data_IF_735761739749
#
_entry.id   IF_735761739749
#
_cell.length_a   1.000
_cell.length_b   1.000
_cell.length_c   1.000
_cell.angle_alpha   90.00
_cell.angle_beta   90.00
_cell.angle_gamma   90.00
#
_symmetry.space_group_name_H-M   'P 1'
#
loop_
_entity.id
_entity.type
_entity.pdbx_description
1 polymer ?
#
# COMPACT_ATOMS: atom_id res chain seq x y z
N UNK A 1 18.16 27.71 -1.66
CA UNK A 1 19.11 27.27 -0.48
C UNK A 1 18.38 26.39 0.26
N UNK A 2 18.13 25.17 0.12
CA UNK A 2 17.56 24.08 1.39
C UNK A 2 17.90 24.19 2.35
N UNK A 3 17.57 24.82 3.92
CA UNK A 3 18.09 24.97 5.13
C UNK A 3 18.66 23.89 5.88
N UNK A 4 17.94 22.92 5.13
CA UNK A 4 17.88 21.55 5.45
C UNK A 4 19.57 21.05 5.61
N UNK A 5 20.30 20.70 7.20
CA UNK A 5 21.19 19.60 7.80
C UNK A 5 21.60 19.08 7.36
N UNK A 6 22.59 18.31 6.92
CA UNK A 6 22.59 16.94 6.80
C UNK A 6 21.64 15.44 7.21
N UNK A 7 22.15 15.79 8.65
CA UNK A 7 21.49 14.81 9.66
C UNK A 7 19.90 15.12 8.82
N UNK A 8 18.86 16.22 9.14
CA UNK A 8 17.63 16.21 8.38
C UNK A 8 17.46 15.63 7.41
N UNK A 9 18.24 15.92 6.37
CA UNK A 9 18.27 15.33 4.62
C UNK A 9 18.41 13.81 5.02
N UNK A 10 19.08 13.21 5.99
CA UNK A 10 19.54 11.69 5.71
C UNK A 10 18.41 10.98 6.64
N UNK A 11 17.74 11.88 7.37
CA UNK A 11 16.42 11.48 8.45
C UNK A 11 15.17 11.10 7.21
N UNK A 12 15.05 12.33 6.47
CA UNK A 12 14.23 12.58 5.48
C UNK A 12 14.19 11.18 4.33
N UNK A 13 15.41 10.90 3.88
CA UNK A 13 15.77 10.08 3.24
C UNK A 13 15.32 8.99 3.78
N UNK A 14 15.79 8.49 5.28
CA UNK A 14 15.13 6.64 5.54
C UNK A 14 13.14 6.99 5.50
N UNK A 15 12.62 8.12 5.85
CA UNK A 15 11.32 7.98 6.01
C UNK A 15 10.44 7.96 4.46
N UNK A 16 11.10 8.63 3.48
CA UNK A 16 10.44 8.89 2.54
C UNK A 16 10.99 8.24 1.13
N UNK A 17 12.15 7.98 1.42
CA UNK A 17 12.78 7.18 -0.16
C UNK A 17 11.76 6.26 0.42
N UNK A 18 11.32 5.29 -0.83
CA UNK A 18 10.69 4.64 -1.08
C UNK A 18 11.04 3.04 -1.51
N UNK A 19 11.62 1.93 -1.38
CA UNK A 19 11.87 0.72 -1.81
C UNK A 19 10.66 -0.30 -2.59
N UNK A 20 10.66 -0.76 -3.51
CA UNK A 20 9.93 -2.07 -3.80
C UNK A 20 10.44 -3.15 -2.72
N UNK A 21 9.72 -3.77 -2.09
CA UNK A 21 10.25 -5.27 -1.07
C UNK A 21 9.48 -6.05 -1.94
N UNK A 22 8.62 -6.27 -2.58
CA UNK A 22 8.02 -7.40 -3.22
C UNK A 22 8.58 -8.20 -3.87
N UNK A 23 9.94 -7.58 -4.11
CA UNK A 23 10.59 -8.80 -5.52
C UNK A 23 9.74 -8.55 -6.54
N UNK A 24 8.85 -7.57 -7.05
CA UNK A 24 7.90 -7.45 -8.01
C UNK A 24 8.94 -6.70 -9.47
N UNK A 25 9.09 -6.77 -10.49
CA UNK A 25 9.77 -6.20 -11.19
C UNK A 25 9.05 -4.76 -11.50
N UNK A 26 9.38 -3.78 -11.97
CA UNK A 26 8.38 -2.72 -12.95
C UNK A 26 7.05 -2.59 -13.49
N UNK A 27 7.69 -3.74 -14.64
CA UNK A 27 6.23 -4.17 -15.53
C UNK A 27 5.36 -5.08 -14.92
N UNK A 28 5.69 -5.96 -13.80
CA UNK A 28 4.50 -6.50 -13.12
C UNK A 28 3.59 -5.59 -12.36
N UNK A 29 4.60 -4.43 -11.59
CA UNK A 29 3.61 -3.70 -10.91
C UNK A 29 2.83 -2.82 -12.15
N UNK A 30 3.34 -2.42 -13.07
CA UNK A 30 2.54 -1.68 -14.05
C UNK A 30 1.29 -2.49 -14.34
N UNK A 31 1.66 -3.92 -14.76
CA UNK A 31 0.17 -4.47 -15.38
C UNK A 31 -0.67 -5.07 -14.21
N UNK A 32 -0.31 -5.49 -13.28
CA UNK A 32 -1.00 -5.24 -11.72
C UNK A 32 -1.82 -4.42 -11.07
N UNK A 33 -1.60 -3.43 -11.06
CA UNK A 33 -2.41 -2.55 -10.80
C UNK A 33 -3.65 -1.94 -11.64
N UNK A 34 -3.14 -2.26 -13.10
CA UNK A 34 -4.16 -2.26 -13.64
C UNK A 34 -5.15 -2.82 -14.11
N UNK A 35 -5.22 -4.26 -13.37
CA UNK A 35 -5.91 -5.71 -13.45
C UNK A 35 -6.15 -5.34 -12.58
N UNK A 36 -5.92 -5.10 -10.75
CA UNK A 36 -6.87 -4.94 -9.76
C UNK A 36 -7.47 -3.74 -9.82
N UNK A 37 -7.19 -2.85 -10.24
CA UNK A 37 -7.83 -2.08 -10.31
C UNK A 37 -9.28 -2.11 -11.48
N UNK A 38 -9.71 -2.67 -12.66
CA UNK A 38 -10.18 -3.32 -13.50
C UNK A 38 -11.13 -4.53 -12.68
N UNK A 39 -10.58 -5.44 -11.84
CA UNK A 39 -11.20 -6.24 -11.31
C UNK A 39 -11.96 -5.90 -9.65
N UNK A 40 -11.94 -4.79 -9.46
CA UNK A 40 -12.40 -4.11 -8.48
C UNK A 40 -13.97 -3.38 -9.14
N UNK A 41 -13.82 -2.60 -10.08
CA UNK A 41 -14.63 -1.83 -10.95
C UNK A 41 -15.61 -3.05 -11.31
N UNK A 42 -15.14 -4.03 -12.05
CA UNK A 42 -16.07 -4.95 -12.89
C UNK A 42 -17.09 -5.68 -11.56
N UNK A 43 -16.38 -6.12 -10.41
CA UNK A 43 -17.45 -6.92 -9.33
C UNK A 43 -18.10 -5.69 -8.95
N UNK A 44 -18.13 -4.54 -8.87
CA UNK A 44 -18.71 -3.47 -8.83
C UNK A 44 -19.78 -3.05 -9.72
N UNK A 45 -19.50 -3.28 -10.59
CA UNK A 45 -20.56 -2.87 -12.05
C UNK A 45 -21.23 -4.62 -12.38
N UNK A 46 -21.24 -5.87 -11.98
CA UNK A 46 -21.46 -6.55 -11.58
C UNK A 46 -22.53 -7.20 -11.21
N UNK A 47 -22.28 -6.39 -9.64
CA UNK A 47 -23.40 -6.04 -8.34
C UNK A 47 -24.22 -5.14 -8.79
N UNK A 48 -24.43 -4.53 -9.75
CA UNK A 48 -25.25 -2.91 -9.67
C UNK A 48 -25.98 -3.76 -10.70
N UNK A 49 -25.45 -4.28 -11.97
CA UNK A 49 -26.83 -4.85 -13.19
C UNK A 49 -27.47 -6.09 -12.69
N UNK A 50 -26.97 -7.09 -11.43
CA UNK A 50 -27.05 -7.95 -11.05
C UNK A 50 -28.76 -6.91 -10.28
N UNK A 51 -28.51 -6.25 -9.04
CA UNK A 51 -29.46 -5.51 -8.55
C UNK A 51 -30.67 -4.97 -9.37
N UNK A 52 -29.98 -4.35 -10.10
CA UNK A 52 -30.62 -3.72 -11.27
C UNK A 52 -31.66 -4.42 -12.62
N UNK A 53 -31.01 -5.45 -12.79
CA UNK A 53 -32.08 -6.49 -13.49
C UNK A 53 -32.77 -7.44 -12.41
N UNK A 54 -32.66 -7.88 -11.16
CA UNK A 54 -33.95 -8.17 -10.71
C UNK A 54 -34.95 -7.58 -10.20
N UNK A 55 -34.91 -6.24 -11.04
CA UNK A 55 -36.36 -5.25 -10.56
C UNK A 55 -36.99 -4.99 -12.03
N UNK A 56 -36.37 -5.16 -13.36
CA UNK A 56 -36.91 -5.19 -14.65
C UNK A 56 -38.15 -6.19 -14.70
N UNK A 57 -39.41 -5.64 -14.51
CA UNK A 57 -40.03 -6.64 -14.47
C UNK A 57 -41.26 -6.63 -13.40
N UNK A 58 -40.56 -5.95 -12.39
CA UNK A 58 -41.23 -5.57 -11.15
C UNK A 58 -42.10 -3.80 -11.65
N UNK A 59 -43.81 -3.96 -11.25
CA UNK A 59 -44.47 -2.87 -11.50
C UNK A 59 -43.85 -1.98 -9.74
N UNK A 60 -42.75 -1.29 -10.10
CA UNK A 60 -42.33 -0.97 -8.12
C UNK A 60 -42.80 -0.12 -8.04
N UNK A 61 -43.90 0.20 -7.30
CA UNK A 61 -44.68 1.29 -6.42
C UNK A 61 -44.21 1.75 -5.67
N UNK A 62 -43.01 1.26 -5.09
CA UNK A 62 -42.29 1.90 -4.05
C UNK A 62 -40.82 2.43 -3.87
N UNK A 63 -40.48 2.96 -5.35
CA UNK A 63 -39.32 3.90 -5.19
C UNK A 63 -37.97 4.08 -5.30
N UNK A 64 -37.15 4.45 -6.18
CA UNK A 64 -35.90 4.48 -6.05
C UNK A 64 -34.92 4.62 -4.71
N UNK A 65 -35.80 4.78 -3.93
CA UNK A 65 -35.27 4.36 -2.30
C UNK A 65 -34.84 2.98 -1.51
N UNK A 66 -35.75 2.48 -2.14
CA UNK A 66 -35.66 0.37 -1.82
C UNK A 66 -33.93 -0.04 -2.70
N UNK A 67 -33.78 0.60 -3.94
CA UNK A 67 -33.24 0.27 -4.59
C UNK A 67 -31.94 0.59 -4.43
N UNK A 68 -32.03 1.65 -3.75
CA UNK A 68 -30.53 2.27 -3.12
C UNK A 68 -30.28 1.71 -2.12
N UNK A 69 -31.16 1.20 -1.32
CA UNK A 69 -30.95 0.42 0.00
C UNK A 69 -30.33 -1.09 -0.05
N UNK A 70 -31.00 -1.49 -1.45
CA UNK A 70 -30.30 -2.64 -1.70
C UNK A 70 -28.94 -2.77 -2.31
N UNK A 71 -28.86 -1.58 -3.31
CA UNK A 71 -27.39 -1.34 -3.84
C UNK A 71 -26.28 -0.88 -2.53
N UNK A 72 -26.78 -0.41 -1.48
CA UNK A 72 -25.55 0.29 -0.74
C UNK A 72 -25.63 -0.81 0.47
N UNK A 73 -26.27 -1.61 0.54
CA UNK A 73 -25.89 -2.66 1.91
C UNK A 73 -24.88 -3.45 1.93
N UNK A 74 -24.45 -3.23 0.63
CA UNK A 74 -22.84 -3.54 0.66
C UNK A 74 -21.87 -2.53 0.55
N UNK A 75 -21.08 -1.90 1.34
CA UNK A 75 -20.01 -1.01 0.73
C UNK A 75 -19.38 -1.11 -0.65
N UNK A 76 -19.39 -0.44 -1.29
CA UNK A 76 -18.51 -0.80 -2.97
C UNK A 76 -17.23 -1.19 -2.53
N UNK A 77 -16.21 -2.18 -3.28
CA UNK A 77 -15.07 -2.38 -3.25
C UNK A 77 -14.58 -0.75 -3.55
N UNK A 78 -13.00 -1.01 -2.73
CA UNK A 78 -12.57 0.15 -3.42
C UNK A 78 -10.81 -0.57 -3.48
N UNK A 79 -10.24 0.16 -4.67
CA UNK A 79 -8.88 -0.61 -4.92
C UNK A 79 -8.30 0.96 -4.36
N UNK A 80 -7.03 0.69 -3.68
CA UNK A 80 -5.82 2.07 -3.54
C UNK A 80 -4.88 1.17 -3.72
N UNK A 81 -3.59 2.08 -4.29
CA UNK A 81 -2.57 1.63 -4.22
C UNK A 81 -1.70 1.59 -2.62
N UNK A 82 -1.06 0.55 -2.07
CA UNK A 82 -0.21 0.71 -1.21
C UNK A 82 1.19 1.62 -2.00
N UNK A 83 1.56 2.51 -0.40
CA UNK A 83 3.22 2.86 -0.46
C UNK A 83 3.83 1.49 -0.41
N UNK A 84 5.08 2.00 -1.11
CA UNK A 84 6.25 0.67 -0.99
C UNK A 84 6.86 1.30 0.39
N UNK A 85 7.70 0.22 0.56
CA UNK A 85 8.43 0.43 2.18
C UNK A 85 9.95 1.03 2.35
N UNK A 86 9.31 2.26 3.44
CA UNK A 86 10.40 2.99 4.13
C UNK A 86 11.96 2.39 3.57
N UNK A 87 12.54 3.46 3.36
CA UNK A 87 14.19 3.03 3.36
C UNK A 87 14.83 2.42 4.67
N UNK A 88 14.27 2.95 5.73
CA UNK A 88 14.72 2.30 6.57
C UNK A 88 14.59 1.04 7.15
N UNK A 89 13.45 0.72 6.54
CA UNK A 89 13.22 -0.44 7.21
C UNK A 89 13.52 -1.63 6.20
N UNK A 90 13.38 -1.11 4.35
CA UNK A 90 14.20 -1.93 4.23
C UNK A 90 16.13 -2.26 3.98
N UNK A 91 16.60 -1.10 5.05
CA UNK A 91 18.01 -1.51 5.04
C UNK A 91 17.96 -2.33 6.20
N UNK A 92 17.03 -2.21 7.15
CA UNK A 92 16.72 -3.28 8.74
C UNK A 92 16.68 -4.62 7.67
N UNK A 93 15.93 -4.74 7.26
CA UNK A 93 15.30 -5.86 6.28
C UNK A 93 16.58 -6.78 5.91
N UNK A 94 17.29 -5.84 5.27
CA UNK A 94 18.81 -6.13 4.22
C UNK A 94 19.67 -6.78 5.36
N UNK A 95 19.68 -6.21 6.76
CA UNK A 95 20.83 -6.50 7.41
C UNK A 95 20.43 -7.34 8.25
N UNK A 96 19.44 -8.04 9.04
CA UNK A 96 18.76 -8.73 8.92
C UNK A 96 19.37 -9.85 8.30
N UNK A 97 18.92 -10.31 7.07
CA UNK A 97 19.10 -11.04 6.05
C UNK A 97 19.90 -11.54 5.71
N UNK A 98 21.28 -10.44 6.13
CA UNK A 98 22.76 -11.27 5.74
C UNK A 98 22.99 -11.33 7.05
N UNK A 99 22.98 -11.25 8.07
CA UNK A 99 23.25 -11.90 9.19
C UNK A 99 22.37 -13.30 9.65
N UNK A 100 21.30 -13.85 8.94
CA UNK A 100 21.10 -14.73 8.93
C UNK A 100 21.56 -15.95 7.83
N UNK A 101 22.16 -15.02 7.06
CA UNK A 101 22.88 -16.10 5.57
C UNK A 101 24.64 -16.03 6.22
N UNK A 102 24.65 -15.58 7.04
CA UNK A 102 25.86 -15.50 7.64
C UNK A 102 26.98 -14.51 6.79
N UNK A 103 26.78 -13.85 6.11
CA UNK A 103 27.31 -12.83 5.69
C UNK A 103 28.21 -11.76 6.79
N UNK A 104 27.14 -11.36 7.41
CA UNK A 104 27.43 -10.01 8.25
C UNK A 104 27.14 -10.23 9.62
N UNK A 105 27.64 -9.61 11.00
CA UNK A 105 28.08 -10.07 12.48
C UNK A 105 26.33 -9.89 12.95
N UNK A 106 26.56 -10.61 14.02
CA UNK A 106 24.61 -9.64 14.31
C UNK A 106 24.60 -8.69 15.19
N UNK A 107 25.97 -8.29 15.97
CA UNK A 107 26.35 -7.40 17.02
C UNK A 107 26.79 -6.00 16.14
N UNK A 108 27.59 -6.22 14.74
CA UNK A 108 27.38 -5.07 13.91
C UNK A 108 26.18 -4.46 13.24
N UNK A 109 25.37 -5.73 12.81
CA UNK A 109 23.93 -5.24 12.26
C UNK A 109 22.94 -4.47 13.06
N UNK A 110 22.85 -5.08 14.18
CA UNK A 110 22.09 -4.16 15.90
C UNK A 110 22.89 -3.04 15.55
N UNK A 111 24.03 -2.46 16.08
CA UNK A 111 24.91 -1.47 16.12
C UNK A 111 24.33 0.11 14.78
N UNK A 112 24.22 -0.99 13.59
CA UNK A 112 23.86 -0.01 12.46
C UNK A 112 22.35 -0.14 12.54
N UNK A 113 21.52 -0.71 12.79
CA UNK A 113 20.02 -0.96 13.25
C UNK A 113 19.81 0.02 14.17
N UNK A 114 20.08 -0.02 15.26
CA UNK A 114 19.82 0.92 16.66
C UNK A 114 20.15 2.71 16.19
N UNK A 115 21.43 2.76 14.75
CA UNK A 115 22.11 3.77 14.26
C UNK A 115 20.94 4.55 13.33
N UNK A 116 19.82 4.02 13.14
CA UNK A 116 18.97 4.04 12.06
C UNK A 116 17.94 4.68 13.16
N UNK A 117 16.91 3.67 14.08
CA UNK A 117 16.19 4.09 14.85
C UNK A 117 16.66 4.79 15.62
N UNK A 118 17.64 5.98 16.39
CA UNK A 118 17.84 7.14 16.78
C UNK A 118 18.01 8.21 15.96
N UNK A 119 18.13 8.20 14.72
CA UNK A 119 18.53 8.89 13.47
C UNK A 119 16.70 9.35 13.05
N UNK A 120 15.66 8.40 13.21
CA UNK A 120 14.30 8.36 13.23
C UNK A 120 13.54 9.25 14.21
N UNK A 121 13.93 8.69 15.57
CA UNK A 121 13.67 9.11 16.72
C UNK A 121 13.84 10.71 17.09
N UNK A 122 15.08 11.29 16.90
CA UNK A 122 15.56 12.63 17.04
C UNK A 122 15.04 13.81 16.15
N UNK A 123 14.36 14.48 16.52
CA UNK A 123 14.18 15.76 15.65
C UNK A 123 15.49 16.41 16.34
N UNK A 124 16.66 16.92 15.61
CA UNK A 124 17.39 17.55 15.38
C UNK A 124 17.04 19.00 15.39
#
# INVERSE_FOLDING_TARGET
>A
MDRRTPQERKRLSYLKDRRNSYGENDKSSRRNIRRNKAAVHSANRRHEHLVLAALVGARDTGGAEAIADRLYVKRPKRWSKAADQPLAEAVEYVLERRVRLGIDDAARARQRIHRIHRRLTRPH
#
